data_IF_323649036726
#
_entry.id   IF_323649036726
#
_cell.length_a   1.000
_cell.length_b   1.000
_cell.length_c   1.000
_cell.angle_alpha   90.00
_cell.angle_beta   90.00
_cell.angle_gamma   90.00
#
_symmetry.space_group_name_H-M   'P 1'
#
loop_
_entity.id
_entity.type
_entity.pdbx_description
1 polymer ?
#
# COMPACT_ATOMS: atom_id res chain seq x y z
N UNK A 1 -30.77 31.94 -2.97
CA UNK A 1 -30.65 30.42 -2.27
C UNK A 1 -29.72 29.82 -3.22
N UNK A 2 -28.39 29.54 -2.94
CA UNK A 2 -27.35 29.60 -3.53
C UNK A 2 -27.14 27.68 -3.68
N UNK A 3 -27.95 27.14 -4.59
CA UNK A 3 -27.74 25.95 -5.13
C UNK A 3 -26.22 25.41 -4.91
N UNK A 4 -25.98 24.35 -4.68
CA UNK A 4 -24.98 23.63 -5.05
C UNK A 4 -23.31 24.12 -4.98
N UNK A 5 -22.73 24.24 -3.70
CA UNK A 5 -21.14 24.26 -3.60
C UNK A 5 -20.52 23.27 -4.47
N UNK A 6 -20.27 23.17 -5.25
CA UNK A 6 -19.04 22.59 -6.28
C UNK A 6 -17.81 22.66 -5.64
N UNK A 7 -17.98 21.85 -4.74
CA UNK A 7 -16.63 21.28 -4.29
C UNK A 7 -15.57 20.72 -5.15
N UNK A 8 -14.35 21.84 -5.56
CA UNK A 8 -13.63 21.73 -6.59
C UNK A 8 -13.00 20.10 -6.18
N UNK A 9 -12.97 19.38 -6.27
CA UNK A 9 -11.97 17.95 -6.13
C UNK A 9 -10.97 18.31 -6.05
N UNK A 10 -9.65 18.64 -5.47
CA UNK A 10 -8.63 19.22 -5.63
C UNK A 10 -7.86 17.70 -6.24
N UNK A 11 -7.16 17.35 -7.68
CA UNK A 11 -6.73 16.86 -8.38
C UNK A 11 -5.56 16.63 -7.81
N UNK A 12 -4.89 17.21 -6.51
CA UNK A 12 -3.81 16.94 -5.82
C UNK A 12 -4.36 16.09 -4.25
N UNK A 13 -5.34 16.23 -4.17
CA UNK A 13 -5.80 15.26 -3.26
C UNK A 13 -6.31 13.86 -3.67
N UNK A 14 -7.15 13.92 -4.95
CA UNK A 14 -7.25 12.70 -5.48
C UNK A 14 -5.84 11.60 -5.61
N UNK A 15 -4.97 12.59 -6.45
CA UNK A 15 -3.36 12.07 -6.80
C UNK A 15 -2.97 11.52 -5.24
N UNK A 16 -2.58 12.09 -4.48
CA UNK A 16 -2.28 11.71 -2.92
C UNK A 16 -2.58 10.38 -2.67
N UNK A 17 -4.15 10.38 -2.12
CA UNK A 17 -5.29 9.67 -2.21
C UNK A 17 -4.64 8.07 -2.69
N UNK A 18 -4.58 8.30 -4.03
CA UNK A 18 -4.53 7.04 -4.91
C UNK A 18 -3.23 5.95 -4.54
N UNK A 19 -1.81 7.01 -4.37
CA UNK A 19 -1.06 6.28 -3.67
C UNK A 19 -1.24 5.57 -1.82
N UNK A 20 -2.25 6.06 -1.47
CA UNK A 20 -2.69 4.80 -0.10
C UNK A 20 -3.25 3.33 -0.77
N UNK A 21 -4.51 3.69 -1.97
CA UNK A 21 -4.30 2.73 -2.64
C UNK A 21 -3.54 1.82 -3.16
N UNK A 22 -2.66 2.36 -3.98
CA UNK A 22 -1.09 1.50 -4.52
C UNK A 22 -0.49 0.56 -2.95
N UNK A 23 -0.34 1.24 -2.24
CA UNK A 23 0.08 0.28 -0.64
C UNK A 23 -1.02 -0.40 -0.40
N UNK A 24 -1.91 0.09 -0.20
CA UNK A 24 -2.99 -1.34 0.45
C UNK A 24 -3.07 -1.93 -0.69
N UNK A 25 -3.18 -1.81 -2.21
CA UNK A 25 -2.31 -3.26 -2.94
C UNK A 25 -0.92 -4.43 -2.09
N UNK A 26 -0.64 -3.99 -2.07
CA UNK A 26 0.58 -4.29 -1.20
C UNK A 26 0.07 -5.71 -0.16
N UNK A 27 -0.66 -4.80 0.93
CA UNK A 27 -1.32 -5.99 2.00
C UNK A 27 -2.08 -7.06 1.36
N UNK A 28 -2.79 -7.02 -0.20
CA UNK A 28 -3.29 -7.96 -0.83
C UNK A 28 -2.47 -9.21 -1.21
N UNK A 29 -1.34 -8.26 -1.65
CA UNK A 29 -0.37 -9.45 -2.45
C UNK A 29 0.63 -10.26 -1.19
N UNK A 30 0.76 -9.54 0.20
CA UNK A 30 1.22 -10.18 0.85
C UNK A 30 0.29 -11.28 1.62
N UNK A 31 -1.00 -10.89 1.93
CA UNK A 31 -2.15 -11.99 2.08
C UNK A 31 -1.83 -13.24 0.96
N UNK A 32 -1.68 -13.23 -0.27
CA UNK A 32 -1.81 -14.01 -1.26
C UNK A 32 -0.30 -15.05 -1.13
N UNK A 33 0.25 -14.22 -0.42
CA UNK A 33 1.88 -15.14 -0.05
C UNK A 33 1.88 -15.86 1.28
N UNK A 34 0.49 -15.61 1.83
CA UNK A 34 0.40 -16.37 3.19
C UNK A 34 -0.20 -17.12 3.07
N UNK A 35 -1.46 -17.31 1.87
CA UNK A 35 -2.26 -18.11 1.23
C UNK A 35 -1.26 -19.20 0.83
N UNK A 36 -0.24 -19.18 -0.03
CA UNK A 36 0.66 -19.62 -0.89
C UNK A 36 1.72 -20.67 0.13
N UNK A 37 2.07 -19.91 1.59
CA UNK A 37 2.70 -20.24 2.30
C UNK A 37 2.07 -21.25 2.44
N UNK A 38 0.98 -21.38 3.08
CA UNK A 38 -0.08 -22.37 4.09
C UNK A 38 -0.56 -23.24 3.25
N UNK A 39 -0.70 -23.84 1.69
CA UNK A 39 -0.60 -24.55 0.90
C UNK A 39 0.73 -25.01 0.65
N UNK A 40 1.90 -24.49 1.11
CA UNK A 40 3.26 -25.59 0.95
C UNK A 40 3.44 -24.94 -0.67
N UNK A 41 2.73 -24.06 -1.23
CA UNK A 41 3.59 -23.36 -2.88
C UNK A 41 4.73 -22.33 -2.38
N UNK A 42 5.84 -22.48 -1.84
CA UNK A 42 7.11 -22.03 -1.87
C UNK A 42 7.41 -21.20 -3.09
N UNK A 43 7.23 -21.55 -4.07
CA UNK A 43 7.63 -20.54 -5.11
C UNK A 43 6.97 -19.82 -5.36
N UNK A 44 5.55 -19.96 -5.21
CA UNK A 44 4.31 -18.79 -5.74
C UNK A 44 4.41 -17.67 -4.36
N UNK A 45 5.02 -18.54 -3.00
CA UNK A 45 5.11 -17.57 -1.97
C UNK A 45 5.83 -16.83 -2.37
N UNK A 46 7.25 -16.63 -2.71
CA UNK A 46 8.12 -16.07 -3.50
C UNK A 46 7.60 -14.94 -4.40
N UNK A 47 7.04 -15.79 -5.20
CA UNK A 47 6.17 -14.46 -6.39
C UNK A 47 5.46 -13.34 -5.61
N UNK A 48 4.80 -13.77 -4.80
CA UNK A 48 3.62 -12.95 -4.46
C UNK A 48 4.20 -11.80 -3.52
N UNK A 49 5.65 -12.32 -2.62
CA UNK A 49 6.47 -11.67 -1.90
C UNK A 49 7.16 -10.71 -2.36
N UNK A 50 7.88 -11.07 -3.91
CA UNK A 50 8.41 -9.66 -4.68
C UNK A 50 7.36 -9.12 -5.15
N UNK A 51 6.49 -9.27 -5.64
CA UNK A 51 5.52 -8.25 -6.33
C UNK A 51 4.90 -7.08 -4.99
N UNK A 52 4.66 -7.51 -3.86
CA UNK A 52 4.56 -6.96 -2.37
C UNK A 52 5.67 -6.33 -2.44
N UNK A 53 7.31 -6.50 -2.56
CA UNK A 53 8.28 -5.73 -2.11
C UNK A 53 8.04 -4.71 -3.75
N UNK A 54 7.57 -5.11 -4.65
CA UNK A 54 7.60 -4.53 -5.85
C UNK A 54 7.11 -2.73 -5.89
N UNK A 55 5.90 -3.14 -4.85
CA UNK A 55 4.70 -2.14 -4.51
C UNK A 55 5.02 -1.05 -3.62
N UNK A 56 5.55 -2.00 -2.50
CA UNK A 56 6.48 -1.00 -1.62
C UNK A 56 8.17 -0.07 -2.36
N UNK A 57 8.74 -0.87 -2.50
CA UNK A 57 9.54 0.32 -3.41
C UNK A 57 9.17 1.32 -4.33
N UNK A 58 7.80 1.05 -4.65
CA UNK A 58 7.49 2.26 -5.71
C UNK A 58 6.31 3.31 -5.35
N UNK A 59 5.80 3.03 -4.24
CA UNK A 59 4.68 3.62 -3.70
C UNK A 59 5.26 5.30 -2.57
N UNK A 60 6.34 4.83 -2.07
CA UNK A 60 7.20 5.69 -1.20
C UNK A 60 7.98 6.49 -2.18
N UNK A 61 8.69 6.33 -3.22
CA UNK A 61 8.88 7.07 -3.99
C UNK A 61 7.88 8.19 -4.62
N UNK A 62 6.93 7.54 -4.82
CA UNK A 62 5.71 8.47 -5.96
C UNK A 62 5.28 9.42 -4.54
N UNK A 63 4.60 9.16 -3.02
CA UNK A 63 4.35 9.52 -2.12
C UNK A 63 5.23 10.41 -1.63
N UNK A 64 6.77 10.50 -1.67
CA UNK A 64 7.34 11.66 -1.52
C UNK A 64 7.33 12.76 -3.14
N UNK A 65 7.58 12.62 -3.96
CA UNK A 65 7.21 13.46 -5.18
C UNK A 65 6.29 14.56 -4.86
N UNK A 66 4.36 13.40 -4.45
CA UNK A 66 3.59 13.99 -4.27
C UNK A 66 3.35 15.03 -3.09
N UNK A 67 4.15 15.08 -2.23
CA UNK A 67 4.25 15.71 -0.68
C UNK A 67 2.83 15.11 -0.18
N UNK A 68 2.91 14.33 -0.18
CA UNK A 68 1.40 13.35 0.18
C UNK A 68 0.92 13.87 1.58
N UNK A 69 2.01 13.91 2.18
CA UNK A 69 1.94 14.07 4.17
C UNK A 69 1.42 15.49 4.74
N UNK A 70 1.93 16.15 3.05
CA UNK A 70 1.83 17.94 3.27
C UNK A 70 -0.34 17.99 2.64
N UNK A 71 -0.15 17.11 1.58
CA UNK A 71 -2.03 17.44 1.50
C UNK A 71 -2.82 16.28 2.32
N UNK A 72 -2.41 14.95 2.72
CA UNK A 72 -3.27 14.60 3.52
C UNK A 72 -2.89 14.60 4.64
N UNK A 73 -2.71 15.08 5.67
CA UNK A 73 -1.92 14.91 7.11
C UNK A 73 -2.59 14.09 8.09
N UNK A 74 -4.21 13.68 7.92
CA UNK A 74 -4.77 12.80 8.54
C UNK A 74 -4.55 11.66 8.17
N UNK A 75 -3.55 10.89 7.06
CA UNK A 75 -3.58 9.68 7.08
C UNK A 75 -2.12 9.45 6.66
N UNK A 76 -1.91 8.43 7.58
CA UNK A 76 -0.68 7.48 7.70
C UNK A 76 -0.62 6.57 6.67
N UNK A 77 0.48 7.21 5.99
CA UNK A 77 0.92 6.29 5.02
C UNK A 77 1.87 5.19 5.93
N UNK A 78 2.76 5.95 6.54
CA UNK A 78 3.95 4.87 7.18
C UNK A 78 3.56 3.93 8.09
N UNK A 79 2.15 4.15 8.22
CA UNK A 79 1.44 2.83 9.61
C UNK A 79 0.87 2.07 8.55
N UNK A 80 0.35 1.81 7.44
CA UNK A 80 0.27 0.86 6.47
C UNK A 80 1.65 0.39 5.70
N UNK A 81 2.21 0.94 5.70
CA UNK A 81 3.57 0.54 5.29
C UNK A 81 4.41 -0.43 6.22
N UNK A 82 4.54 0.02 7.75
CA UNK A 82 5.08 -0.46 8.85
C UNK A 82 4.34 -1.83 8.72
N UNK A 83 3.01 -2.17 8.51
CA UNK A 83 1.85 -3.52 8.45
C UNK A 83 2.50 -4.18 8.14
N UNK A 84 2.30 -3.94 6.42
CA UNK A 84 2.87 -4.72 5.48
C UNK A 84 4.46 -5.19 5.17
N UNK A 85 5.11 -4.02 5.44
CA UNK A 85 6.76 -4.46 6.41
C UNK A 85 6.62 -5.87 7.48
N UNK A 86 5.85 -5.63 8.28
CA UNK A 86 6.08 -6.49 9.29
C UNK A 86 5.17 -7.86 9.20
N UNK A 87 4.17 -7.93 7.48
CA UNK A 87 3.41 -9.04 7.51
C UNK A 87 4.73 -9.81 6.20
N UNK A 88 5.67 -9.05 5.03
CA UNK A 88 6.39 -9.40 4.62
C UNK A 88 7.99 -9.92 5.04
N UNK A 89 8.36 -9.19 5.96
CA UNK A 89 9.81 -9.36 6.25
C UNK A 89 9.95 -10.20 7.78
N UNK A 90 8.21 -10.05 8.06
CA UNK A 90 8.72 -10.85 9.79
C UNK A 90 7.88 -12.04 9.59
N UNK A 91 6.34 -11.61 9.25
CA UNK A 91 5.29 -12.93 9.58
C UNK A 91 5.25 -14.07 8.54
N UNK A 92 5.53 -13.34 7.61
CA UNK A 92 5.33 -14.58 5.74
C UNK A 92 6.83 -15.34 6.47
N UNK A 93 8.03 -14.64 6.58
CA UNK A 93 9.06 -15.81 6.45
C UNK A 93 9.28 -16.77 7.75
N UNK A 94 8.43 -15.78 8.90
CA UNK A 94 8.55 -17.17 10.34
C UNK A 94 6.82 -18.37 9.98
N UNK A 95 6.10 -18.16 9.27
CA UNK A 95 5.22 -19.04 9.20
C UNK A 95 5.34 -20.13 8.05
N UNK A 96 6.04 -19.55 7.14
CA UNK A 96 6.85 -20.71 5.89
C UNK A 96 7.67 -21.45 6.65
#
# INVERSE_FOLDING_TARGET
MGLFSQRRVPYAEIRAFSVHILTASGSFLAFLGVVAAAEGRFVAMFWWLGAALLVDGIDGPIARRLKVSEVLPSWSGVMLDNIIDYVTYVLLPAFA
#
